data_IF_595597610513
#
_entry.id   IF_595597610513
#
_cell.length_a   1.000
_cell.length_b   1.000
_cell.length_c   1.000
_cell.angle_alpha   90.00
_cell.angle_beta   90.00
_cell.angle_gamma   90.00
#
_symmetry.space_group_name_H-M   'P 1'
#
loop_
_entity.id
_entity.type
_entity.pdbx_description
1 polymer ?
#
# COMPACT_ATOMS: atom_id res chain seq x y z
N UNK A 1 1.84 -10.89 -21.88
CA UNK A 1 0.71 -11.38 -20.53
C UNK A 1 1.05 -10.56 -19.88
N UNK A 2 2.07 -9.87 -19.06
CA UNK A 2 1.84 -8.69 -17.81
C UNK A 2 1.08 -8.04 -17.89
N UNK A 3 0.87 -7.32 -19.80
CA UNK A 3 0.08 -5.95 -19.31
C UNK A 3 -1.41 -6.21 -19.70
N UNK A 4 -1.54 -7.23 -20.35
CA UNK A 4 -2.78 -7.82 -20.41
C UNK A 4 -3.98 -8.22 -19.17
N UNK A 5 -3.46 -8.88 -18.42
CA UNK A 5 -4.15 -9.16 -17.10
C UNK A 5 -4.09 -7.58 -16.30
N UNK A 6 -3.22 -7.04 -16.31
CA UNK A 6 -3.25 -5.45 -15.46
C UNK A 6 -4.62 -4.91 -16.30
N UNK A 7 -4.67 -4.74 -17.19
CA UNK A 7 -5.24 -4.02 -17.94
C UNK A 7 -6.82 -4.36 -17.92
N UNK A 8 -6.69 -6.12 -17.82
CA UNK A 8 -8.23 -6.30 -18.03
C UNK A 8 -8.54 -6.39 -15.97
N UNK A 9 -7.97 -6.08 -15.34
CA UNK A 9 -8.08 -5.86 -14.00
C UNK A 9 -8.78 -4.15 -13.93
N UNK A 10 -7.70 -3.82 -14.43
CA UNK A 10 -8.40 -1.90 -14.42
C UNK A 10 -9.76 -1.35 -15.43
N UNK A 11 -10.10 -2.34 -16.44
CA UNK A 11 -11.19 -2.37 -16.91
C UNK A 11 -12.62 -3.37 -15.90
N UNK A 12 -12.13 -3.79 -15.17
CA UNK A 12 -13.25 -4.75 -14.20
C UNK A 12 -13.68 -5.66 -15.45
N UNK A 13 -12.73 -6.49 -16.56
CA UNK A 13 -13.41 -7.49 -17.64
C UNK A 13 -12.80 -8.68 -16.79
N UNK A 14 -13.95 -9.41 -16.14
CA UNK A 14 -13.79 -10.38 -15.56
C UNK A 14 -14.57 -11.61 -16.56
N UNK A 15 -13.77 -12.94 -16.00
CA UNK A 15 -12.62 -13.06 -15.42
C UNK A 15 -11.18 -12.63 -15.83
N UNK A 16 -10.60 -12.14 -14.89
CA UNK A 16 -8.92 -11.54 -15.46
C UNK A 16 -7.86 -12.57 -16.30
N UNK A 17 -8.27 -13.73 -16.01
CA UNK A 17 -7.35 -14.79 -16.58
C UNK A 17 -7.98 -15.00 -18.19
N UNK A 18 -8.82 -14.84 -18.56
CA UNK A 18 -9.38 -14.96 -19.94
C UNK A 18 -8.64 -15.31 -20.88
N UNK A 19 -8.31 -16.40 -20.79
CA UNK A 19 -7.36 -17.11 -22.46
C UNK A 19 -7.35 -16.37 -23.25
N UNK A 20 -6.41 -15.95 -24.25
CA UNK A 20 -5.77 -15.27 -25.33
C UNK A 20 -4.88 -16.47 -26.07
N UNK A 21 -5.67 -16.48 -27.66
CA UNK A 21 -5.23 -17.53 -28.48
C UNK A 21 -4.72 -18.57 -27.84
N UNK A 22 -3.15 -19.24 -28.25
CA UNK A 22 -2.79 -20.49 -27.79
C UNK A 22 -2.55 -20.02 -26.17
N UNK A 23 -2.47 -19.17 -25.61
CA UNK A 23 -1.36 -19.23 -24.25
C UNK A 23 -2.18 -20.28 -23.47
N UNK A 24 -1.44 -20.96 -22.75
CA UNK A 24 -1.91 -22.21 -21.78
C UNK A 24 -2.22 -21.31 -20.73
N UNK A 25 -3.24 -21.95 -19.80
CA UNK A 25 -3.05 -21.30 -18.52
C UNK A 25 -1.97 -21.47 -17.33
N UNK A 26 -1.03 -22.01 -17.80
CA UNK A 26 -0.02 -22.47 -16.69
C UNK A 26 1.42 -20.64 -17.48
N UNK A 27 1.06 -20.72 -19.19
CA UNK A 27 2.07 -19.43 -19.78
C UNK A 27 1.14 -18.10 -18.82
N UNK A 28 -0.10 -18.21 -18.93
CA UNK A 28 -0.56 -16.93 -18.39
C UNK A 28 0.07 -16.73 -16.67
N UNK A 29 -0.46 -17.71 -15.68
CA UNK A 29 -0.05 -17.74 -14.74
C UNK A 29 1.53 -17.43 -14.45
N UNK A 30 2.46 -18.16 -14.98
CA UNK A 30 3.83 -17.89 -15.21
C UNK A 30 4.31 -16.26 -15.81
N UNK A 31 3.31 -16.00 -16.69
CA UNK A 31 3.12 -14.29 -16.96
C UNK A 31 2.82 -12.99 -16.48
N UNK A 32 2.02 -13.29 -15.84
CA UNK A 32 1.69 -12.45 -14.51
C UNK A 32 2.44 -11.48 -13.80
N UNK A 33 2.50 -10.33 -14.00
CA UNK A 33 3.55 -9.54 -13.19
C UNK A 33 2.75 -9.55 -11.99
N UNK A 34 3.99 -9.16 -10.83
CA UNK A 34 3.59 -9.51 -9.14
C UNK A 34 2.40 -8.59 -8.75
N UNK A 35 2.41 -7.13 -9.42
CA UNK A 35 1.00 -6.90 -9.33
C UNK A 35 -0.36 -7.14 -9.42
N UNK A 36 -0.34 -7.75 -10.57
CA UNK A 36 -1.31 -7.76 -11.21
C UNK A 36 -1.73 -9.55 -10.35
N UNK A 37 -0.61 -10.41 -9.94
CA UNK A 37 -0.79 -11.74 -9.24
C UNK A 37 -1.47 -11.42 -7.91
N UNK A 38 -0.93 -10.04 -6.96
CA UNK A 38 -1.44 -9.91 -6.30
C UNK A 38 -3.10 -9.28 -5.98
N UNK A 39 -3.35 -9.01 -6.81
CA UNK A 39 -4.73 -8.66 -7.32
C UNK A 39 -5.73 -9.93 -7.68
N UNK A 40 -5.22 -10.98 -8.19
CA UNK A 40 -5.71 -12.11 -8.37
C UNK A 40 -5.62 -13.45 -7.95
N UNK A 41 -4.40 -13.68 -7.19
CA UNK A 41 -4.26 -14.99 -5.85
C UNK A 41 -4.00 -14.08 -4.70
N UNK A 42 -4.58 -15.16 -3.50
CA UNK A 42 -4.35 -14.89 -2.15
C UNK A 42 -3.04 -16.32 -1.64
N UNK A 43 -2.94 -16.93 -2.46
CA UNK A 43 -1.71 -17.69 -2.86
C UNK A 43 -0.16 -17.15 -2.39
N UNK A 44 0.53 -17.22 -1.54
CA UNK A 44 1.87 -16.59 -1.23
C UNK A 44 2.82 -17.24 -2.03
N UNK A 45 3.26 -18.64 -2.26
CA UNK A 45 3.66 -18.78 -3.07
C UNK A 45 3.66 -18.48 -4.96
N UNK A 46 2.56 -18.43 -5.16
CA UNK A 46 2.29 -17.56 -6.53
C UNK A 46 2.91 -16.29 -6.93
N UNK A 47 2.65 -15.66 -5.46
CA UNK A 47 3.12 -14.12 -5.49
C UNK A 47 4.74 -14.24 -5.16
N UNK A 48 5.49 -14.88 -4.97
CA UNK A 48 6.67 -15.38 -4.17
C UNK A 48 7.49 -15.66 -6.00
N UNK A 49 6.54 -16.67 -6.70
CA UNK A 49 7.12 -17.22 -8.05
C UNK A 49 7.11 -15.63 -8.87
N UNK A 50 6.04 -15.23 -8.64
CA UNK A 50 5.93 -13.83 -9.66
C UNK A 50 6.89 -12.65 -9.71
N UNK A 51 7.32 -12.55 -8.25
CA UNK A 51 8.43 -11.78 -7.81
C UNK A 51 9.61 -12.39 -8.71
N UNK A 52 10.03 -13.48 -8.47
CA UNK A 52 11.09 -14.22 -8.85
C UNK A 52 11.32 -13.86 -10.21
N UNK A 53 10.52 -14.68 -10.75
CA UNK A 53 10.22 -14.26 -12.34
C UNK A 53 10.65 -13.32 -12.80
N UNK A 54 9.90 -11.78 -12.21
CA UNK A 54 10.24 -11.17 -12.81
C UNK A 54 11.50 -10.16 -12.49
N UNK A 55 12.15 -10.79 -11.03
CA UNK A 55 13.87 -10.76 -11.25
C UNK A 55 14.65 -11.32 -11.89
N UNK A 56 14.61 -12.54 -12.04
CA UNK A 56 15.15 -13.38 -13.52
C UNK A 56 15.30 -12.68 -14.64
N UNK A 57 14.15 -12.18 -14.99
CA UNK A 57 13.63 -11.62 -16.83
C UNK A 57 13.85 -10.31 -17.05
N UNK A 58 14.05 -9.62 -15.80
CA UNK A 58 14.13 -8.04 -16.33
C UNK A 58 15.07 -7.87 -14.98
N UNK A 59 15.51 -7.69 -14.00
CA UNK A 59 16.46 -7.01 -12.81
C UNK A 59 18.01 -8.16 -13.62
N UNK A 60 18.74 -6.78 -13.53
CA UNK A 60 20.58 -6.89 -14.06
C UNK A 60 21.02 -7.87 -12.98
N UNK A 61 21.96 -8.82 -13.25
CA UNK A 61 23.02 -9.40 -12.56
C UNK A 61 23.69 -8.61 -11.71
N UNK A 62 23.95 -8.79 -10.65
CA UNK A 62 25.51 -7.90 -9.69
C UNK A 62 26.54 -7.91 -10.65
N UNK A 63 27.37 -7.06 -10.39
CA UNK A 63 28.58 -6.65 -11.54
C UNK A 63 29.57 -6.52 -10.17
N UNK A 64 29.55 -8.00 -9.73
CA UNK A 64 30.95 -8.04 -8.90
C UNK A 64 31.00 -7.81 -7.21
N UNK A 65 31.48 -6.86 -6.22
CA UNK A 65 31.70 -7.15 -4.86
C UNK A 65 30.59 -6.24 -4.77
N UNK A 66 30.22 -6.60 -3.33
CA UNK A 66 28.94 -4.79 -3.27
C UNK A 66 29.62 -3.69 -2.95
N UNK A 67 28.91 -2.66 -3.64
CA UNK A 67 29.74 -1.35 -3.69
C UNK A 67 30.01 -0.82 -2.22
N UNK A 68 28.95 -1.02 -1.52
CA UNK A 68 29.68 -0.30 -0.07
C UNK A 68 30.79 -1.34 0.52
N UNK A 69 31.49 -2.15 0.29
CA UNK A 69 32.68 -2.44 0.30
C UNK A 69 33.64 -1.71 0.04
N UNK A 70 33.33 -0.83 -1.07
CA UNK A 70 34.32 -0.23 -1.97
C UNK A 70 34.64 1.15 -1.24
N UNK A 71 33.75 1.75 -0.06
CA UNK A 71 33.70 2.71 0.46
C UNK A 71 33.99 2.54 2.00
N UNK A 72 34.92 3.75 2.05
CA UNK A 72 35.08 3.93 4.40
C UNK A 72 33.47 3.44 4.79
N UNK A 73 33.03 2.60 5.75
CA UNK A 73 32.12 2.71 6.59
C UNK A 73 32.15 3.97 6.96
N UNK A 74 30.75 4.30 7.56
CA UNK A 74 30.35 5.85 8.22
C UNK A 74 30.40 5.45 9.41
N UNK A 75 31.12 6.99 10.17
CA UNK A 75 31.20 7.37 11.32
C UNK A 75 30.25 8.45 11.80
N UNK A 76 30.00 8.52 12.97
CA UNK A 76 29.15 9.18 13.59
C UNK A 76 27.70 8.64 13.68
N UNK A 77 26.42 9.91 13.14
CA UNK A 77 25.19 9.37 13.47
C UNK A 77 25.06 8.16 11.98
N UNK A 78 23.92 7.56 12.56
CA UNK A 78 23.30 6.61 11.00
C UNK A 78 22.82 7.29 10.00
N UNK A 79 23.88 6.51 9.01
CA UNK A 79 23.11 7.28 7.72
C UNK A 79 21.89 6.75 6.82
N UNK A 80 20.92 7.21 6.88
CA UNK A 80 19.63 6.25 6.10
C UNK A 80 19.29 6.98 4.79
N UNK A 81 19.24 6.41 3.75
CA UNK A 81 18.73 6.57 2.52
C UNK A 81 17.05 5.92 1.82
N UNK A 82 16.34 6.93 1.43
CA UNK A 82 15.61 6.92 1.15
C UNK A 82 15.22 6.14 -0.14
N UNK A 83 15.15 5.56 -0.97
CA UNK A 83 15.20 5.49 -2.39
C UNK A 83 13.50 5.45 -3.04
N UNK A 84 13.21 6.15 -4.00
CA UNK A 84 12.21 6.29 -4.36
C UNK A 84 11.91 7.07 -5.76
N UNK A 85 10.98 6.42 -6.63
CA UNK A 85 10.68 7.54 -7.67
C UNK A 85 8.85 8.32 -7.07
N UNK A 86 8.56 8.28 -6.29
CA UNK A 86 6.90 7.98 -5.82
C UNK A 86 6.64 9.27 -4.83
N UNK A 87 7.91 10.24 -4.73
CA UNK A 87 7.78 10.91 -3.65
C UNK A 87 7.00 12.12 -3.91
N UNK A 88 6.01 12.06 -4.32
CA UNK A 88 5.06 12.85 -4.73
C UNK A 88 4.13 12.93 -4.54
N UNK A 89 2.54 13.52 -5.19
CA UNK A 89 1.15 13.03 -5.20
C UNK A 89 1.26 11.88 -5.44
N UNK A 90 1.70 10.82 -4.69
CA UNK A 90 1.20 9.27 -4.96
C UNK A 90 1.03 8.50 -3.57
N UNK A 91 0.21 7.19 -3.26
CA UNK A 91 0.45 6.54 -2.08
C UNK A 91 1.57 7.03 -0.90
N UNK A 92 2.62 6.33 -1.68
CA UNK A 92 4.16 6.65 -0.53
C UNK A 92 4.02 8.13 -0.23
N UNK A 93 4.02 8.89 -0.93
CA UNK A 93 4.31 10.62 -0.89
C UNK A 93 3.31 11.07 0.19
N UNK A 94 2.00 10.34 0.28
CA UNK A 94 1.01 10.84 0.98
C UNK A 94 0.96 10.55 2.56
N UNK A 95 1.91 9.07 2.89
CA UNK A 95 2.25 8.52 4.00
C UNK A 95 3.38 8.92 4.25
N UNK A 96 4.42 8.84 3.98
CA UNK A 96 5.62 9.36 4.50
C UNK A 96 6.16 10.53 4.84
N UNK A 97 5.61 11.89 4.76
CA UNK A 97 6.32 12.84 4.67
C UNK A 97 6.43 13.04 6.58
N UNK A 98 5.60 12.80 7.50
CA UNK A 98 6.25 12.69 9.10
C UNK A 98 6.89 11.83 9.34
N UNK A 99 7.49 10.75 8.28
CA UNK A 99 8.08 9.98 8.68
C UNK A 99 9.41 10.07 8.26
N UNK A 100 9.49 10.89 7.53
CA UNK A 100 10.99 11.27 7.61
C UNK A 100 10.91 13.01 8.59
N UNK A 101 10.14 13.57 8.37
CA UNK A 101 10.00 14.78 9.43
C UNK A 101 10.50 14.59 10.71
N UNK A 102 10.39 13.35 11.34
CA UNK A 102 9.99 13.09 12.72
C UNK A 102 11.93 12.30 12.86
N UNK A 103 12.66 11.93 12.11
CA UNK A 103 13.55 11.50 12.23
C UNK A 103 14.67 12.02 13.47
N UNK A 104 15.13 11.54 14.45
CA UNK A 104 16.20 12.11 15.45
C UNK A 104 17.23 12.76 14.82
N UNK A 105 17.11 14.01 14.18
CA UNK A 105 18.65 14.18 13.27
C UNK A 105 19.87 14.60 14.69
N UNK A 106 19.89 14.16 15.22
CA UNK A 106 21.20 13.68 16.61
C UNK A 106 21.38 12.86 16.22
N UNK A 107 20.76 11.61 16.25
CA UNK A 107 21.15 10.42 15.86
C UNK A 107 21.30 9.61 14.63
N UNK A 108 20.53 10.43 13.59
CA UNK A 108 19.97 10.40 12.00
C UNK A 108 20.48 11.02 11.03
N UNK A 109 20.94 10.99 10.14
CA UNK A 109 21.12 11.47 8.97
C UNK A 109 20.41 10.86 7.94
N UNK A 110 19.80 11.77 6.86
CA UNK A 110 18.42 11.71 6.37
C UNK A 110 18.50 11.51 5.01
N UNK A 111 18.71 11.29 4.39
CA UNK A 111 18.83 11.45 3.16
C UNK A 111 17.80 11.02 1.77
N UNK A 112 17.86 11.53 0.89
CA UNK A 112 16.35 11.19 -0.24
C UNK A 112 17.61 10.83 -1.88
N UNK A 113 17.39 9.47 -2.37
CA UNK A 113 17.44 9.27 -3.58
C UNK A 113 16.25 9.21 -4.36
N UNK A 114 16.02 10.41 -5.07
CA UNK A 114 14.76 9.67 -6.08
C UNK A 114 14.89 10.23 -7.20
N UNK A 115 13.71 9.61 -8.11
CA UNK A 115 14.13 9.68 -9.58
C UNK A 115 12.44 10.81 -9.90
N UNK A 116 11.80 10.70 -8.78
CA UNK A 116 10.51 11.48 -8.91
C UNK A 116 10.59 12.74 -10.34
N UNK A 117 9.93 12.63 -11.04
CA UNK A 117 9.42 14.25 -11.90
C UNK A 117 9.54 15.07 -11.63
N UNK A 118 10.28 16.03 -11.71
CA UNK A 118 9.80 17.71 -10.71
C UNK A 118 8.62 18.20 -11.10
N UNK A 119 8.01 18.28 -9.72
CA UNK A 119 6.90 19.04 -9.91
C UNK A 119 7.09 20.49 -8.61
N UNK A 120 6.20 21.67 -8.64
CA UNK A 120 6.14 22.92 -7.60
C UNK A 120 5.40 22.55 -6.25
N UNK A 121 4.62 21.05 -6.64
CA UNK A 121 3.23 21.02 -5.67
C UNK A 121 3.71 21.54 -3.68
N UNK A 122 2.96 21.38 -3.19
CA UNK A 122 3.32 21.59 -2.05
C UNK A 122 3.85 20.69 -0.89
N UNK A 123 2.82 19.68 -1.62
CA UNK A 123 3.31 18.17 -0.55
C UNK A 123 4.72 18.07 -1.16
N UNK A 124 5.40 18.13 -2.69
CA UNK A 124 6.81 17.57 -2.96
C UNK A 124 7.45 18.20 -2.38
N UNK A 125 7.35 19.52 -2.19
CA UNK A 125 8.50 20.72 -1.63
C UNK A 125 8.28 20.46 -0.30
N UNK A 126 7.47 20.08 0.58
CA UNK A 126 7.40 19.72 1.95
C UNK A 126 8.31 17.91 2.21
N UNK A 127 8.15 17.41 1.24
CA UNK A 127 8.79 16.26 1.83
C UNK A 127 10.23 16.88 1.18
N UNK A 128 10.67 17.15 -0.03
CA UNK A 128 11.93 17.48 0.21
C UNK A 128 12.57 18.25 0.96
N UNK A 129 11.91 19.05 1.69
CA UNK A 129 12.19 20.11 3.16
C UNK A 129 12.44 18.96 4.09
N UNK A 130 12.13 17.89 4.11
CA UNK A 130 12.25 16.97 5.19
C UNK A 130 13.78 16.25 5.10
N UNK A 131 14.81 15.75 4.62
CA UNK A 131 15.89 15.99 4.25
C UNK A 131 16.95 16.34 4.19
N UNK A 132 18.04 16.11 4.56
CA UNK A 132 19.26 16.82 5.21
C UNK A 132 19.67 16.41 3.89
N UNK A 133 19.50 15.96 2.87
CA UNK A 133 20.19 15.67 1.61
C UNK A 133 19.16 14.71 0.96
N UNK A 134 19.25 15.64 -0.55
CA UNK A 134 18.78 15.14 -1.48
C UNK A 134 19.32 15.00 -3.12
N UNK A 135 20.06 13.56 -2.91
CA UNK A 135 20.29 13.04 -4.44
C UNK A 135 19.45 12.64 -5.83
N UNK A 136 19.37 13.69 -6.48
CA UNK A 136 18.61 13.55 -8.01
C UNK A 136 19.13 12.36 -8.85
N UNK A 137 18.61 11.12 -9.09
CA UNK A 137 19.36 9.87 -9.32
C UNK A 137 18.19 9.35 -11.38
N UNK A 138 17.71 10.59 -11.21
CA UNK A 138 17.05 10.17 -12.44
C UNK A 138 17.51 10.77 -13.96
N UNK A 139 17.37 10.24 -14.90
CA UNK A 139 18.37 10.03 -15.76
C UNK A 139 19.66 10.12 -16.05
N UNK A 140 20.15 8.82 -14.93
CA UNK A 140 21.43 8.35 -14.67
C UNK A 140 21.05 6.76 -14.81
N UNK A 141 21.97 6.19 -15.54
CA UNK A 141 21.67 4.02 -15.29
C UNK A 141 21.82 3.86 -13.67
N UNK A 142 21.58 2.46 -13.45
CA UNK A 142 21.54 2.40 -11.96
C UNK A 142 22.46 1.41 -11.71
N UNK A 143 23.50 1.41 -12.42
CA UNK A 143 24.75 0.97 -11.76
C UNK A 143 25.36 2.48 -11.12
N UNK A 144 25.49 3.84 -11.87
CA UNK A 144 25.80 4.94 -11.69
C UNK A 144 25.30 5.11 -10.37
N UNK A 145 23.67 4.93 -10.25
CA UNK A 145 23.48 5.46 -9.49
C UNK A 145 24.03 5.09 -7.99
N UNK A 146 24.00 3.32 -8.26
CA UNK A 146 23.92 2.55 -6.94
C UNK A 146 25.25 3.13 -6.87
N UNK A 147 26.45 3.13 -7.28
CA UNK A 147 27.81 4.15 -7.22
C UNK A 147 27.51 4.99 -6.39
N UNK A 148 26.71 6.25 -6.87
CA UNK A 148 26.28 7.68 -5.93
C UNK A 148 25.96 7.49 -4.16
N UNK A 149 25.03 6.55 -4.47
CA UNK A 149 24.67 5.72 -3.07
C UNK A 149 25.69 5.26 -2.31
N UNK A 150 25.90 4.77 -2.95
CA UNK A 150 27.59 4.00 -2.01
C UNK A 150 29.03 5.12 -1.21
N UNK A 151 29.31 6.24 -2.39
CA UNK A 151 29.77 7.24 -2.07
C UNK A 151 29.15 7.96 -0.75
N UNK A 152 27.74 8.33 -0.48
CA UNK A 152 27.19 8.83 0.18
C UNK A 152 27.26 7.72 1.13
N UNK A 153 27.94 7.01 1.46
CA UNK A 153 28.54 5.77 2.58
C UNK A 153 27.19 5.53 3.71
N UNK A 154 25.57 5.41 2.60
CA UNK A 154 24.72 4.91 3.42
C UNK A 154 24.24 4.03 4.46
N UNK A 155 24.39 4.02 5.67
CA UNK A 155 24.31 2.34 6.44
C UNK A 155 23.15 1.87 6.14
N UNK A 156 21.84 2.52 6.16
CA UNK A 156 20.47 1.83 5.98
C UNK A 156 19.85 2.07 4.67
N UNK A 157 19.42 1.32 3.56
CA UNK A 157 18.69 2.07 2.52
C UNK A 157 17.93 1.14 2.40
N UNK A 158 16.49 2.38 2.30
CA UNK A 158 15.19 1.82 2.53
C UNK A 158 14.50 2.22 0.84
N UNK A 159 14.16 0.92 0.51
CA UNK A 159 13.67 0.71 -0.88
C UNK A 159 11.93 1.24 -0.34
N UNK A 160 11.36 2.79 -0.72
CA UNK A 160 9.82 2.57 -1.03
C UNK A 160 9.25 2.27 -2.08
N UNK A 161 9.58 1.86 -2.81
CA UNK A 161 9.15 1.93 -4.61
C UNK A 161 8.62 0.60 -4.46
N UNK A 162 9.51 -1.12 -4.25
CA UNK A 162 9.31 -2.39 -4.36
C UNK A 162 9.51 -2.55 -6.24
N UNK A 163 8.77 -3.33 -6.46
CA UNK A 163 8.60 -3.91 -7.92
C UNK A 163 7.24 -3.13 -8.66
N UNK A 164 7.33 -1.80 -8.65
CA UNK A 164 5.44 -1.53 -8.80
C UNK A 164 6.47 -0.20 -10.50
N UNK A 165 5.59 0.12 -11.24
CA UNK A 165 5.64 0.74 -12.17
C UNK A 165 7.09 1.75 -11.71
N UNK A 166 7.81 1.72 -13.05
CA UNK A 166 9.50 2.70 -13.03
C UNK A 166 10.17 2.45 -11.60
N UNK A 167 10.45 0.96 -11.32
CA UNK A 167 11.25 0.28 -10.16
C UNK A 167 12.50 0.52 -10.52
N UNK A 168 13.45 0.51 -9.78
CA UNK A 168 14.69 0.55 -10.45
C UNK A 168 15.43 -0.76 -9.58
N UNK A 169 14.94 -2.01 -9.70
CA UNK A 169 16.14 -2.77 -8.35
C UNK A 169 17.26 -3.73 -9.08
N UNK A 170 17.51 -2.81 -10.10
CA UNK A 170 19.64 -2.84 -11.20
C UNK A 170 20.06 -1.90 -9.76
N UNK A 171 19.68 -1.22 -9.26
CA UNK A 171 20.00 -0.52 -7.83
C UNK A 171 20.62 -1.04 -6.80
N UNK A 172 20.01 -2.09 -6.48
CA UNK A 172 19.64 -2.84 -5.31
C UNK A 172 20.60 -4.45 -5.35
N UNK A 173 20.57 -4.84 -6.20
CA UNK A 173 21.12 -5.96 -6.57
C UNK A 173 23.09 -5.62 -6.65
N UNK A 174 23.21 -4.08 -6.61
CA UNK A 174 24.42 -3.47 -6.73
C UNK A 174 25.31 -3.81 -5.27
N UNK A 175 24.21 -3.71 -4.07
CA UNK A 175 24.46 -3.40 -2.75
C UNK A 175 25.35 -2.20 -2.69
N UNK A 176 24.58 -0.94 -2.80
CA UNK A 176 24.99 0.12 -2.63
C UNK A 176 25.65 0.38 -0.85
N UNK A 177 24.79 -0.34 -0.41
CA UNK A 177 24.41 -0.06 1.45
C UNK A 177 24.48 -1.22 1.59
N UNK A 178 24.91 -1.75 3.38
CA UNK A 178 25.46 -2.89 4.36
C UNK A 178 24.22 -3.23 4.38
N UNK A 179 22.87 -2.75 4.79
CA UNK A 179 21.67 -2.85 5.04
C UNK A 179 20.53 -2.33 4.30
N UNK A 180 19.73 -3.07 3.18
CA UNK A 180 18.77 -2.58 2.19
C UNK A 180 17.30 -3.18 3.17
N UNK A 181 16.44 -2.30 2.99
CA UNK A 181 14.94 -2.41 3.44
C UNK A 181 14.05 -2.48 2.85
N UNK A 182 12.84 -3.22 2.30
CA UNK A 182 11.86 -3.37 2.27
C UNK A 182 11.01 -2.74 2.73
N UNK A 183 10.34 -1.23 2.31
CA UNK A 183 8.92 -0.51 2.82
C UNK A 183 7.87 -0.26 2.45
N UNK A 184 7.00 -0.42 2.49
CA UNK A 184 5.31 0.46 1.99
C UNK A 184 5.07 0.30 0.16
N UNK A 185 6.48 0.32 -0.33
CA UNK A 185 6.57 0.87 -2.15
C UNK A 185 4.99 -0.53 -2.56
N UNK A 186 5.80 -1.85 -2.56
CA UNK A 186 4.57 -3.15 -2.34
C UNK A 186 4.51 -3.75 -1.51
N UNK A 187 3.56 -3.91 -0.89
CA UNK A 187 3.51 -4.70 0.46
C UNK A 187 3.49 -6.26 0.06
N UNK A 188 4.61 -6.70 -0.06
CA UNK A 188 5.15 -8.29 -0.42
C UNK A 188 6.46 -8.71 -0.33
N UNK A 189 7.11 -9.92 -0.81
CA UNK A 189 8.53 -10.01 -1.21
C UNK A 189 8.67 -9.33 -2.51
N UNK A 190 10.02 -8.83 -2.66
CA UNK A 190 10.30 -8.34 -3.92
C UNK A 190 11.41 -9.48 -4.73
N UNK A 191 11.68 -10.56 -3.77
CA UNK A 191 12.66 -11.17 -3.89
C UNK A 191 13.84 -10.68 -4.64
N UNK A 192 14.51 -9.96 -5.00
CA UNK A 192 15.13 -8.83 -5.43
C UNK A 192 16.71 -9.15 -4.64
N UNK A 193 17.73 -9.83 -5.28
CA UNK A 193 18.81 -10.17 -4.33
C UNK A 193 19.65 -8.66 -3.56
N UNK A 194 19.81 -8.69 -2.33
CA UNK A 194 20.34 -8.22 -1.37
C UNK A 194 19.19 -7.17 -0.76
N UNK A 195 18.33 -7.57 -1.12
CA UNK A 195 17.50 -6.79 -0.66
C UNK A 195 17.12 -7.65 0.69
N UNK A 196 17.49 -7.18 2.12
CA UNK A 196 17.83 -8.18 3.33
C UNK A 196 16.62 -8.22 4.11
N UNK A 197 15.88 -7.41 4.36
CA UNK A 197 14.56 -6.73 5.60
C UNK A 197 13.94 -6.07 4.91
N UNK A 198 12.36 -6.71 5.49
CA UNK A 198 10.62 -6.04 5.02
C UNK A 198 10.65 -5.63 6.73
N UNK A 199 9.88 -4.06 6.23
CA UNK A 199 8.99 -3.82 7.71
C UNK A 199 7.74 -4.24 7.74
N UNK A 200 7.33 -5.35 8.52
CA UNK A 200 6.37 -5.44 8.55
C UNK A 200 5.33 -5.57 10.30
N UNK A 201 3.96 -5.97 10.47
CA UNK A 201 3.63 -6.40 11.84
C UNK A 201 3.44 -7.66 12.03
N UNK A 202 3.75 -8.15 12.92
CA UNK A 202 2.81 -9.68 13.24
C UNK A 202 1.54 -9.86 12.54
N UNK A 203 0.67 -8.87 12.51
CA UNK A 203 -0.46 -9.28 11.52
C UNK A 203 -0.28 -9.14 9.87
N UNK A 204 0.39 -8.87 9.64
CA UNK A 204 0.86 -8.46 8.18
C UNK A 204 1.83 -9.40 8.12
N UNK A 205 2.39 -10.24 8.55
CA UNK A 205 3.50 -11.12 8.40
C UNK A 205 3.71 -12.37 9.28
N UNK A 206 2.58 -12.98 9.93
CA UNK A 206 2.79 -14.30 10.93
C UNK A 206 3.94 -15.09 10.26
N UNK A 207 4.21 -15.71 11.26
CA UNK A 207 5.58 -16.73 11.14
C UNK A 207 5.09 -17.63 9.84
N UNK A 208 3.87 -18.18 9.86
CA UNK A 208 3.54 -19.25 9.00
C UNK A 208 3.67 -18.20 7.30
N UNK A 209 3.89 -16.95 7.50
CA UNK A 209 4.54 -16.46 5.95
C UNK A 209 5.47 -15.81 5.58
N UNK A 210 6.58 -16.03 6.68
CA UNK A 210 8.20 -15.87 6.36
C UNK A 210 8.76 -16.97 5.10
N UNK A 211 8.41 -18.54 4.72
CA UNK A 211 9.25 -18.98 3.95
C UNK A 211 8.55 -18.51 2.59
N UNK A 212 7.69 -17.66 2.23
CA UNK A 212 6.90 -17.27 0.72
C UNK A 212 7.92 -15.49 0.56
N UNK A 213 8.83 -15.09 1.69
CA UNK A 213 9.48 -13.78 0.94
C UNK A 213 11.10 -14.23 1.83
N UNK A 214 11.51 -13.42 0.54
CA UNK A 214 12.92 -13.05 0.37
C UNK A 214 13.99 -13.01 1.42
N UNK A 215 13.24 -11.64 2.02
CA UNK A 215 13.29 -11.13 3.17
C UNK A 215 12.79 -10.99 4.99
N UNK A 216 13.83 -10.76 5.39
CA UNK A 216 13.79 -11.52 6.76
C UNK A 216 13.04 -9.87 7.28
N UNK A 217 11.95 -10.30 8.36
CA UNK A 217 10.71 -9.30 8.88
C UNK A 217 11.77 -8.32 9.64
N UNK A 218 11.47 -7.07 10.00
CA UNK A 218 11.65 -6.17 10.55
C UNK A 218 10.05 -5.78 11.03
N UNK A 219 10.11 -6.80 12.24
CA UNK A 219 8.62 -6.34 12.84
C UNK A 219 8.22 -5.47 13.96
N UNK A 220 7.32 -3.95 13.53
CA UNK A 220 6.79 -3.12 14.33
C UNK A 220 6.15 -3.58 15.37
N UNK A 221 5.82 -3.28 16.18
CA UNK A 221 4.94 -2.90 17.34
C UNK A 221 3.82 -2.76 17.43
N UNK A 222 2.46 -3.01 17.26
CA UNK A 222 1.54 -2.19 16.85
C UNK A 222 1.19 -2.02 15.39
N UNK A 223 1.79 -0.98 14.18
CA UNK A 223 1.36 -1.40 12.88
C UNK A 223 2.89 -1.02 12.27
N UNK A 224 2.45 -1.66 10.93
CA UNK A 224 3.80 -1.94 9.89
C UNK A 224 3.33 -0.25 9.39
N UNK A 225 2.62 0.49 8.94
CA UNK A 225 2.03 1.54 7.92
C UNK A 225 1.87 3.29 8.70
N UNK A 226 3.28 3.80 8.39
CA UNK A 226 2.81 5.27 8.94
C UNK A 226 1.90 5.67 8.17
N UNK A 227 1.56 7.10 8.57
CA UNK A 227 0.58 7.98 7.69
C UNK A 227 0.70 9.21 8.19
N UNK A 228 0.67 9.81 7.38
CA UNK A 228 0.95 11.62 8.19
C UNK A 228 -0.22 12.21 8.27
N UNK A 229 0.07 12.55 9.19
CA UNK A 229 -1.68 12.99 10.64
C UNK A 229 -1.61 14.83 9.81
N UNK A 230 -0.87 15.62 9.15
CA UNK A 230 -0.75 16.85 8.74
C UNK A 230 -1.38 17.13 7.34
N UNK A 231 -1.93 15.82 6.96
CA UNK A 231 -2.98 15.74 5.51
C UNK A 231 -3.42 17.02 5.25
N UNK A 232 -3.94 17.78 4.34
CA UNK A 232 -4.94 18.88 4.42
C UNK A 232 -6.38 18.08 4.39
N UNK A 233 -7.74 18.23 4.74
CA UNK A 233 -8.89 18.40 5.03
C UNK A 233 -9.62 19.32 4.62
N UNK A 234 -10.12 19.44 3.83
CA UNK A 234 -11.39 20.02 2.81
C UNK A 234 -12.44 20.46 4.11
N UNK A 235 -13.25 21.56 4.03
CA UNK A 235 -14.27 22.27 4.81
C UNK A 235 -15.27 20.73 4.92
N UNK A 236 -15.68 19.96 5.98
CA UNK A 236 -16.93 18.93 5.64
C UNK A 236 -18.04 19.38 5.50
N UNK A 237 -18.40 18.86 4.58
CA UNK A 237 -19.72 19.65 3.88
C UNK A 237 -21.02 19.08 4.92
N UNK A 238 -22.62 20.14 5.04
CA UNK A 238 -23.12 19.32 5.83
C UNK A 238 -23.54 18.10 4.81
N UNK A 239 -24.06 17.13 5.66
CA UNK A 239 -24.70 15.77 5.04
C UNK A 239 -25.28 15.49 3.70
N UNK A 240 -26.27 16.75 4.14
CA UNK A 240 -27.21 16.43 3.62
C UNK A 240 -26.62 17.37 1.72
N UNK A 241 -26.17 18.46 2.24
CA UNK A 241 -25.84 19.47 0.82
C UNK A 241 -24.26 18.37 0.18
N UNK A 242 -24.02 17.65 0.84
CA UNK A 242 -22.50 16.66 0.24
C UNK A 242 -23.28 15.58 -0.44
N UNK A 243 -23.99 15.06 0.35
CA UNK A 243 -24.38 13.57 -0.25
C UNK A 243 -25.42 14.36 -1.72
N UNK A 244 -25.99 15.59 -1.91
CA UNK A 244 -26.81 16.24 -3.10
C UNK A 244 -25.36 16.26 -3.88
N UNK A 245 -24.36 16.60 -3.70
CA UNK A 245 -23.07 16.78 -4.73
C UNK A 245 -22.78 15.89 -5.53
N UNK A 246 -23.11 15.20 -4.35
CA UNK A 246 -22.37 13.63 -5.11
C UNK A 246 -23.76 12.61 -5.98
N UNK A 247 -24.54 12.94 -5.62
CA UNK A 247 -25.45 12.33 -6.34
C UNK A 247 -26.41 11.23 -5.38
N UNK A 248 -25.71 11.05 -4.10
CA UNK A 248 -26.42 10.27 -3.16
C UNK A 248 -27.24 10.10 -2.48
N UNK A 249 -28.49 9.51 -2.40
CA UNK A 249 -29.67 9.66 -1.56
C UNK A 249 -29.49 9.92 -0.54
N UNK A 250 -30.36 11.12 0.17
CA UNK A 250 -30.43 11.46 1.40
C UNK A 250 -30.59 10.32 2.87
N UNK A 251 -31.41 9.34 2.48
CA UNK A 251 -31.91 8.52 3.54
C UNK A 251 -31.22 6.99 3.38
N UNK A 252 -30.67 6.64 2.59
CA UNK A 252 -30.03 5.45 1.91
C UNK A 252 -28.85 5.43 2.49
N UNK A 253 -28.36 4.21 3.35
CA UNK A 253 -27.15 3.69 3.86
C UNK A 253 -26.30 3.57 2.26
N UNK A 254 -24.75 4.43 2.63
CA UNK A 254 -24.03 4.61 1.49
C UNK A 254 -22.99 3.43 1.80
N UNK A 255 -22.76 2.44 1.06
CA UNK A 255 -21.52 1.60 1.14
C UNK A 255 -20.29 2.19 -0.12
N UNK A 256 -19.33 2.47 0.35
CA UNK A 256 -17.99 3.03 -0.43
C UNK A 256 -17.11 2.23 -0.72
N UNK A 257 -16.66 2.57 -1.72
CA UNK A 257 -15.22 1.98 -2.04
C UNK A 257 -14.75 2.22 -3.10
N UNK A 258 -13.24 3.41 -2.35
CA UNK A 258 -12.40 5.06 -2.82
C UNK A 258 -11.22 3.28 -3.70
N UNK A 259 -11.05 2.22 -3.35
CA UNK A 259 -9.97 1.79 -4.19
C UNK A 259 -9.52 1.74 -5.72
N UNK A 260 -8.76 1.68 -6.19
CA UNK A 260 -8.56 1.09 -7.55
C UNK A 260 -8.87 0.49 -8.68
N UNK A 261 -9.36 -0.23 -9.20
CA UNK A 261 -10.19 -0.86 -9.52
C UNK A 261 -9.77 -2.05 -10.21
N UNK A 262 -7.96 -2.27 -10.50
CA UNK A 262 -7.77 -3.63 -10.63
C UNK A 262 -7.59 -4.18 -9.43
N UNK A 263 -8.16 -3.58 -7.95
CA UNK A 263 -8.14 -4.63 -6.92
C UNK A 263 -10.09 -4.98 -7.23
N UNK A 264 -10.14 -4.63 -7.97
CA UNK A 264 -11.79 -5.11 -7.91
C UNK A 264 -11.84 -6.58 -8.66
N UNK A 265 -12.01 -7.41 -7.88
CA UNK A 265 -12.40 -9.12 -8.54
C UNK A 265 -13.87 -9.07 -8.54
N UNK A 266 -14.18 -10.77 -9.43
CA UNK A 266 -14.90 -10.92 -9.65
C UNK A 266 -16.02 -11.41 -8.80
N UNK A 267 -15.28 -12.02 -7.30
CA UNK A 267 -16.08 -12.92 -6.35
C UNK A 267 -16.27 -11.36 -5.59
N UNK A 268 -15.57 -10.55 -5.44
CA UNK A 268 -15.80 -9.21 -4.63
C UNK A 268 -17.11 -8.31 -5.12
N UNK A 269 -17.07 -8.07 -6.00
CA UNK A 269 -18.27 -7.13 -6.72
C UNK A 269 -18.75 -7.44 -6.47
N UNK A 270 -19.50 -9.34 -6.99
CA UNK A 270 -20.45 -10.29 -6.86
C UNK A 270 -20.93 -9.91 -5.59
N UNK A 271 -20.17 -10.31 -4.74
CA UNK A 271 -20.39 -10.30 -2.67
C UNK A 271 -21.44 -8.98 -2.84
N UNK A 272 -20.34 -7.80 -3.18
CA UNK A 272 -21.07 -6.63 -3.14
C UNK A 272 -22.51 -6.37 -3.56
N UNK A 273 -23.34 -7.04 -4.58
CA UNK A 273 -24.08 -6.97 -5.03
C UNK A 273 -24.85 -7.75 -4.69
N UNK A 274 -24.60 -8.87 -4.04
CA UNK A 274 -25.43 -9.60 -3.10
C UNK A 274 -26.05 -8.77 -1.72
N UNK A 275 -24.83 -7.86 -1.53
CA UNK A 275 -24.98 -6.94 -0.15
C UNK A 275 -26.06 -6.07 -0.49
N UNK A 276 -25.96 -5.60 -1.86
CA UNK A 276 -26.82 -4.44 -1.87
C UNK A 276 -28.20 -4.95 -2.04
N UNK A 277 -28.23 -6.32 -2.14
CA UNK A 277 -29.66 -7.09 -2.78
C UNK A 277 -30.24 -7.42 -1.36
N UNK A 278 -29.02 -7.47 -0.55
CA UNK A 278 -29.46 -7.52 0.78
C UNK A 278 -30.31 -6.36 1.78
N UNK A 279 -29.80 -5.34 1.12
CA UNK A 279 -29.92 -4.09 2.16
C UNK A 279 -30.60 -3.33 1.24
N UNK A 280 -31.50 -3.40 1.36
CA UNK A 280 -32.49 -2.37 0.18
C UNK A 280 -32.64 -0.93 -0.33
N UNK A 281 -32.75 -0.11 -0.72
CA UNK A 281 -32.14 1.28 -0.70
C UNK A 281 -30.96 1.97 -0.63
N UNK A 282 -29.65 0.61 0.04
CA UNK A 282 -28.86 0.90 -0.07
C UNK A 282 -27.94 1.20 -1.69
N UNK A 283 -26.81 2.37 -1.44
CA UNK A 283 -26.20 2.59 -2.73
C UNK A 283 -24.64 1.86 -2.36
N UNK A 284 -23.97 2.16 -3.66
CA UNK A 284 -22.86 1.72 -3.48
C UNK A 284 -21.91 2.86 -4.35
N UNK A 285 -21.32 3.86 -3.72
CA UNK A 285 -20.52 4.56 -3.93
C UNK A 285 -18.94 4.51 -4.44
N UNK A 286 -18.46 4.41 -5.34
CA UNK A 286 -16.66 3.96 -6.40
C UNK A 286 -16.37 4.66 -6.88
N UNK A 287 -15.39 4.18 -7.59
CA UNK A 287 -14.51 5.07 -8.56
C UNK A 287 -14.62 3.99 -9.71
N UNK A 288 -14.79 4.76 -10.84
CA UNK A 288 -14.48 4.59 -12.30
C UNK A 288 -13.61 5.04 -13.16
N UNK A 289 -12.36 4.12 -13.02
CA UNK A 289 -10.96 5.01 -13.43
C UNK A 289 -11.42 5.44 -15.47
N UNK A 290 -12.25 4.50 -15.92
CA UNK A 290 -12.60 4.70 -17.61
C UNK A 290 -14.09 3.82 -17.92
N UNK A 291 -14.52 4.28 -18.76
CA UNK A 291 -16.04 4.02 -19.34
C UNK A 291 -16.27 2.58 -19.49
N UNK A 292 -14.99 1.89 -19.69
CA UNK A 292 -15.35 0.24 -19.80
C UNK A 292 -15.24 -0.48 -18.72
N UNK A 293 -14.43 -0.13 -17.70
CA UNK A 293 -14.81 -0.16 -16.06
C UNK A 293 -16.45 0.00 -15.57
N UNK A 294 -16.83 1.25 -16.00
CA UNK A 294 -18.06 1.54 -15.49
C UNK A 294 -18.95 0.61 -16.24
N UNK A 295 -18.60 0.80 -17.17
CA UNK A 295 -19.62 -0.67 -18.50
C UNK A 295 -19.62 -1.91 -17.95
N UNK A 296 -18.69 -2.52 -17.39
CA UNK A 296 -18.79 -4.07 -16.85
C UNK A 296 -18.93 -4.03 -15.54
N UNK A 297 -18.94 -2.70 -14.68
CA UNK A 297 -19.76 -2.93 -13.26
C UNK A 297 -21.16 -3.00 -13.76
N UNK A 298 -21.38 -2.27 -14.19
CA UNK A 298 -23.11 -1.63 -14.96
C UNK A 298 -23.54 -3.12 -15.14
N UNK A 299 -22.73 -3.65 -16.41
CA UNK A 299 -23.43 -5.54 -16.61
C UNK A 299 -23.27 -6.45 -15.53
N UNK A 300 -22.63 -6.44 -14.86
CA UNK A 300 -22.31 -7.40 -13.37
C UNK A 300 -23.32 -7.14 -12.78
N UNK A 301 -23.62 -5.34 -12.20
CA UNK A 301 -24.99 -5.02 -11.39
C UNK A 301 -26.18 -5.66 -12.07
N UNK A 302 -26.38 -5.45 -13.46
CA UNK A 302 -27.97 -5.81 -13.54
C UNK A 302 -28.05 -7.17 -14.03
N UNK A 303 -26.56 -8.14 -14.32
CA UNK A 303 -26.39 -9.85 -13.82
C UNK A 303 -27.01 -10.18 -12.47
N UNK A 304 -27.12 -9.82 -11.45
CA UNK A 304 -27.29 -9.61 -10.35
C UNK A 304 -28.91 -9.07 -9.63
N UNK A 305 -29.25 -8.22 -10.81
CA UNK A 305 -30.68 -7.87 -10.36
C UNK A 305 -30.66 -6.29 -9.88
N UNK A 306 -29.58 -6.04 -9.44
CA UNK A 306 -29.18 -4.62 -8.84
C UNK A 306 -29.45 -3.77 -9.85
N UNK A 307 -30.08 -2.37 -9.94
CA UNK A 307 -30.54 -1.64 -10.44
C UNK A 307 -29.25 -0.55 -10.50
N UNK A 308 -29.12 -0.23 -11.96
CA UNK A 308 -27.96 0.35 -12.33
C UNK A 308 -27.62 2.09 -11.21
N UNK A 309 -28.84 2.50 -11.04
CA UNK A 309 -28.83 4.14 -9.83
C UNK A 309 -28.12 3.32 -8.60
N UNK A 310 -28.35 2.43 -8.41
CA UNK A 310 -27.18 1.63 -6.97
C UNK A 310 -25.91 1.79 -7.14
N UNK A 311 -25.60 2.15 -8.15
CA UNK A 311 -24.12 2.02 -8.27
C UNK A 311 -23.63 3.32 -8.53
N UNK A 312 -23.15 4.53 -7.69
CA UNK A 312 -23.12 5.69 -7.31
C UNK A 312 -21.42 6.06 -8.42
N UNK A 313 -21.27 6.41 -9.08
CA UNK A 313 -19.93 6.86 -9.43
C UNK A 313 -19.09 8.34 -8.89
N UNK A 314 -18.29 8.13 -7.85
CA UNK A 314 -17.32 9.14 -7.60
C UNK A 314 -16.57 9.74 -8.17
N UNK A 315 -16.60 11.40 -8.69
CA UNK A 315 -15.20 11.90 -9.40
C UNK A 315 -14.26 12.08 -9.37
N UNK A 316 -13.15 12.33 -9.93
CA UNK A 316 -11.82 12.79 -9.17
C UNK A 316 -11.76 13.81 -8.67
N UNK A 317 -11.54 13.94 -7.38
CA UNK A 317 -11.52 15.17 -6.72
C UNK A 317 -10.18 15.64 -6.25
N UNK A 318 -9.76 16.69 -5.59
CA UNK A 318 -8.38 17.00 -4.76
C UNK A 318 -8.29 16.45 -3.84
N UNK A 319 -7.30 16.05 -3.47
CA UNK A 319 -7.01 15.47 -2.25
C UNK A 319 -7.40 15.92 -0.90
N UNK A 320 -7.78 17.10 -0.87
CA UNK A 320 -8.20 17.42 0.07
C UNK A 320 -9.53 17.44 0.56
N UNK A 321 -10.22 17.28 -0.68
CA UNK A 321 -11.60 16.83 -0.65
C UNK A 321 -12.06 15.70 -1.18
N UNK A 322 -10.76 14.77 -1.73
CA UNK A 322 -11.08 12.92 -0.95
C UNK A 322 -10.97 12.60 0.40
N UNK A 323 -10.47 13.36 0.97
CA UNK A 323 -10.69 12.89 2.84
C UNK A 323 -11.79 13.15 3.26
N UNK A 324 -12.27 14.63 2.66
CA UNK A 324 -13.55 14.61 3.09
C UNK A 324 -14.77 14.24 3.15
N UNK A 325 -15.12 13.83 1.79
CA UNK A 325 -16.20 12.94 1.16
C UNK A 325 -16.40 11.31 1.59
N UNK A 326 -15.29 10.93 2.80
CA UNK A 326 -15.25 9.81 3.13
C UNK A 326 -16.63 9.91 4.36
N UNK A 327 -16.26 11.46 4.54
CA UNK A 327 -17.50 11.31 5.91
C UNK A 327 -19.41 11.34 5.31
N UNK A 328 -19.35 11.35 3.66
CA UNK A 328 -20.85 10.66 3.66
C UNK A 328 -20.98 10.00 3.48
N UNK A 329 -19.78 8.76 3.20
CA UNK A 329 -20.24 7.59 3.49
C UNK A 329 -20.86 7.03 4.96
N UNK A 330 -21.50 5.65 5.08
CA UNK A 330 -21.96 4.97 5.75
C UNK A 330 -20.61 3.78 6.72
N UNK A 331 -20.68 3.28 5.79
CA UNK A 331 -19.58 2.03 5.99
C UNK A 331 -18.68 1.64 4.26
N UNK A 332 -16.89 1.33 4.93
CA UNK A 332 -16.37 1.48 3.64
C UNK A 332 -16.24 -0.51 3.25
N UNK A 333 -16.55 -0.78 2.05
CA UNK A 333 -16.35 -1.63 1.76
C UNK A 333 -14.56 -2.30 1.01
N UNK A 334 -13.88 -2.96 1.75
CA UNK A 334 -12.44 -3.15 1.57
C UNK A 334 -12.68 -4.63 0.27
N UNK A 335 -11.63 -4.49 -0.32
CA UNK A 335 -11.38 -5.05 -1.83
C UNK A 335 -10.02 -6.44 -1.02
N UNK A 336 -10.48 -7.70 -1.83
CA UNK A 336 -9.79 -9.08 -1.85
C UNK A 336 -9.28 -9.44 -3.13
N UNK A 337 -8.32 -10.29 -2.99
CA UNK A 337 -7.01 -10.39 -2.18
C UNK A 337 -6.21 -8.91 -1.65
N UNK A 338 -6.38 -7.91 -2.69
CA UNK A 338 -5.47 -6.66 -2.33
C UNK A 338 -6.23 -6.04 -1.50
N UNK A 339 -6.24 -5.66 -0.43
CA UNK A 339 -6.67 -4.80 0.71
C UNK A 339 -6.06 -3.42 0.17
N UNK A 340 -7.15 -2.50 1.07
CA UNK A 340 -6.56 -1.16 0.88
C UNK A 340 -5.70 -0.95 2.07
N UNK A 341 -4.85 -0.28 1.95
CA UNK A 341 -3.44 0.07 2.75
C UNK A 341 -3.86 2.05 2.69
N UNK A 342 -3.21 2.54 2.00
CA UNK A 342 -3.76 4.51 2.30
C UNK A 342 -5.18 4.35 2.02
N UNK A 343 -5.99 3.80 1.29
CA UNK A 343 -7.05 4.54 1.72
C UNK A 343 -8.39 4.02 2.62
N UNK A 344 -7.52 2.98 3.58
CA UNK A 344 -8.53 2.22 5.15
C UNK A 344 -7.65 3.33 5.51
N UNK A 345 -6.25 3.45 5.81
CA UNK A 345 -6.19 4.92 6.98
C UNK A 345 -6.75 5.81 6.55
N UNK A 346 -7.07 6.32 5.49
CA UNK A 346 -7.72 7.66 5.07
C UNK A 346 -9.38 7.60 5.22
N UNK A 347 -10.04 6.21 5.17
CA UNK A 347 -11.60 6.23 5.73
C UNK A 347 -11.26 6.05 7.71
N UNK A 348 -10.55 5.61 7.34
CA UNK A 348 -10.40 5.21 9.70
C UNK A 348 -9.96 6.94 10.40
N UNK A 349 -9.07 7.19 9.06
CA UNK A 349 -8.90 8.98 9.90
C UNK A 349 -9.79 9.85 9.59
N UNK A 350 -10.88 9.47 8.87
CA UNK A 350 -12.32 10.38 8.71
C UNK A 350 -13.62 9.72 9.24
N UNK A 351 -13.13 8.87 10.37
CA UNK A 351 -13.91 7.95 11.30
C UNK A 351 -15.34 7.54 10.78
N UNK A 352 -14.88 6.65 9.31
CA UNK A 352 -15.41 5.92 8.39
C UNK A 352 -15.03 4.84 8.71
N UNK A 353 -15.92 3.04 9.14
CA UNK A 353 -15.79 2.49 9.65
C UNK A 353 -15.28 1.24 8.45
N UNK A 354 -14.50 0.25 8.70
CA UNK A 354 -14.11 -0.61 6.96
C UNK A 354 -15.00 -1.85 7.53
N UNK A 355 -15.40 -2.85 6.59
CA UNK A 355 -15.74 -4.49 6.63
C UNK A 355 -14.14 -4.42 6.20
N UNK A 356 -13.49 -5.26 6.17
CA UNK A 356 -12.24 -6.64 5.46
C UNK A 356 -12.52 -7.60 5.22
N UNK A 357 -11.96 -8.31 4.22
CA UNK A 357 -11.33 -10.19 4.73
C UNK A 357 -10.05 -9.70 4.45
N UNK A 358 -9.17 -11.12 6.15
CA UNK A 358 -7.91 -11.27 5.78
C UNK A 358 -7.37 -12.45 5.11
N UNK A 359 -6.36 -12.67 4.45
CA UNK A 359 -6.32 -13.72 3.70
C UNK A 359 -4.53 -14.24 4.05
N UNK A 360 -4.12 -14.95 3.26
CA UNK A 360 -2.79 -15.48 3.03
C UNK A 360 -1.57 -14.88 2.79
N UNK A 361 -1.63 -13.95 2.43
CA UNK A 361 -0.65 -12.82 2.19
C UNK A 361 -0.48 -11.47 2.80
N UNK A 362 0.67 -10.99 2.53
CA UNK A 362 1.07 -9.68 3.42
C UNK A 362 -0.30 -8.51 2.84
N UNK A 363 -0.36 -8.79 1.66
CA UNK A 363 -1.20 -7.95 0.95
C UNK A 363 -2.64 -7.79 1.10
N UNK A 364 -3.06 -8.95 1.41
CA UNK A 364 -4.62 -9.12 2.04
C UNK A 364 -4.30 -9.36 3.45
N UNK A 365 -3.54 -8.90 4.22
CA UNK A 365 -3.66 -8.93 5.82
C UNK A 365 -3.43 -6.85 5.82
N UNK A 366 -3.60 -6.22 4.86
CA UNK A 366 -3.03 -4.88 5.27
C UNK A 366 -4.07 -4.05 5.85
N UNK A 367 -5.56 -4.40 5.75
CA UNK A 367 -6.59 -3.27 6.26
C UNK A 367 -6.76 -4.16 7.42
N UNK A 368 -6.45 -5.17 8.00
CA UNK A 368 -6.64 -6.34 8.86
C UNK A 368 -6.05 -5.66 10.04
N UNK A 369 -4.74 -5.48 9.80
CA UNK A 369 -3.54 -4.64 10.39
C UNK A 369 -4.07 -3.29 10.49
N UNK A 370 -4.66 -2.66 9.90
CA UNK A 370 -5.19 -1.34 10.46
C UNK A 370 -6.21 -1.41 11.28
N UNK A 371 -7.09 -1.98 11.28
CA UNK A 371 -8.32 -2.16 11.97
C UNK A 371 -7.43 -3.07 13.43
N UNK A 372 -6.65 -3.61 13.51
CA UNK A 372 -6.37 -4.34 14.67
C UNK A 372 -5.45 -2.87 15.52
N UNK A 373 -4.93 -2.11 14.49
CA UNK A 373 -4.06 -1.06 15.22
C UNK A 373 -4.96 0.20 15.64
N UNK A 374 -6.12 0.57 14.92
CA UNK A 374 -7.01 1.22 15.42
C UNK A 374 -8.30 0.48 16.63
N UNK A 375 -7.81 -0.26 16.28
CA UNK A 375 -9.03 -1.05 17.90
C UNK A 375 -10.69 -1.39 17.14
N UNK A 376 -10.62 -1.78 16.28
CA UNK A 376 -11.51 -2.47 15.87
C UNK A 376 -11.53 -4.13 14.98
N UNK A 377 -11.14 -4.69 15.70
CA UNK A 377 -11.11 -6.17 15.25
C UNK A 377 -12.25 -7.02 14.49
N UNK A 378 -13.57 -6.36 14.92
CA UNK A 378 -14.58 -6.82 15.11
C UNK A 378 -15.05 -6.80 13.99
N UNK A 379 -14.47 -5.98 13.06
CA UNK A 379 -14.88 -5.78 11.63
C UNK A 379 -13.64 -6.26 10.23
N UNK A 380 -12.82 -7.62 10.93
CA UNK A 380 -12.20 -8.12 10.40
C UNK A 380 -12.95 -9.75 10.13
N UNK A 381 -13.00 -9.76 9.02
CA UNK A 381 -13.41 -11.49 8.54
C UNK A 381 -12.45 -12.31 7.84
N UNK A 382 -13.20 -13.45 7.71
CA UNK A 382 -11.94 -14.40 7.22
C UNK A 382 -12.33 -15.33 5.88
N UNK A 383 -13.56 -15.19 5.80
CA UNK A 383 -14.39 -16.15 4.48
C UNK A 383 -15.17 -14.74 4.00
N UNK A 384 -15.30 -14.93 2.68
CA UNK A 384 -16.78 -14.08 1.61
C UNK A 384 -17.99 -14.16 2.58
N UNK A 385 -18.72 -14.99 2.73
CA UNK A 385 -19.66 -15.36 3.49
C UNK A 385 -19.85 -14.77 4.89
N UNK A 386 -19.02 -14.95 5.41
CA UNK A 386 -18.49 -13.79 6.80
C UNK A 386 -19.14 -12.27 6.45
N UNK A 387 -17.53 -11.76 5.35
CA UNK A 387 -17.53 -10.18 5.23
C UNK A 387 -18.89 -9.81 4.77
N UNK A 388 -19.45 -10.92 3.73
CA UNK A 388 -21.22 -10.61 3.26
C UNK A 388 -21.92 -10.22 4.42
N UNK A 389 -22.09 -11.23 5.14
CA UNK A 389 -22.64 -11.45 6.50
C UNK A 389 -22.71 -9.84 7.33
N UNK A 390 -21.76 -9.91 7.95
CA UNK A 390 -21.34 -8.55 8.53
C UNK A 390 -21.73 -7.08 7.28
N UNK A 391 -21.44 -7.05 6.62
CA UNK A 391 -21.40 -5.69 5.71
C UNK A 391 -23.13 -5.97 5.87
N UNK A 392 -24.24 -6.73 5.60
CA UNK A 392 -25.22 -6.59 5.54
C UNK A 392 -25.67 -6.35 6.75
N UNK A 393 -25.28 -7.09 8.05
CA UNK A 393 -25.94 -7.20 9.31
C UNK A 393 -25.47 -5.05 9.34
N UNK A 394 -24.71 -5.06 9.49
CA UNK A 394 -24.32 -3.04 9.28
C UNK A 394 -24.90 -1.86 8.53
N UNK A 395 -25.21 -2.50 7.39
CA UNK A 395 -26.40 -2.15 6.30
C UNK A 395 -27.31 -1.97 7.04
N UNK A 396 -27.87 -2.98 7.63
CA UNK A 396 -29.37 -3.20 8.35
C UNK A 396 -29.27 -2.67 9.74
N UNK A 397 -28.41 -2.24 10.44
CA UNK A 397 -28.57 -2.09 11.98
C UNK A 397 -27.46 -0.76 11.69
N UNK A 398 -27.96 0.43 11.57
CA UNK A 398 -26.95 1.68 11.39
C UNK A 398 -26.84 1.93 12.35
N UNK A 399 -27.26 2.13 13.76
CA UNK A 399 -26.50 2.22 15.21
C UNK A 399 -25.50 2.06 15.55
N UNK A 400 -24.83 0.17 14.91
CA UNK A 400 -23.88 -0.48 15.07
C UNK A 400 -22.86 0.20 14.54
N UNK A 401 -23.08 0.90 13.30
CA UNK A 401 -22.37 1.72 12.77
C UNK A 401 -22.05 3.06 13.37
N UNK A 402 -23.32 3.43 13.57
CA UNK A 402 -22.96 4.84 14.71
C UNK A 402 -21.91 4.78 15.91
N UNK A 403 -22.18 3.49 16.47
CA UNK A 403 -21.17 3.27 17.25
C UNK A 403 -19.92 3.17 17.13
N UNK A 404 -19.58 2.38 15.68
CA UNK A 404 -17.99 2.36 16.11
C UNK A 404 -17.75 3.57 15.02
N UNK A 405 -17.77 4.62 14.66
CA UNK A 405 -18.15 5.87 14.05
C UNK A 405 -17.68 6.77 15.43
N UNK A 406 -18.38 6.77 16.34
CA UNK A 406 -18.01 7.39 17.88
C UNK A 406 -16.85 6.86 18.40
N UNK A 407 -16.33 5.96 18.05
CA UNK A 407 -15.42 4.69 19.00
C UNK A 407 -13.96 5.62 17.48
N UNK A 408 -14.54 5.87 16.92
CA UNK A 408 -13.15 6.30 15.77
C UNK A 408 -12.78 8.09 16.46
N UNK A 409 -14.00 8.48 15.81
CA UNK A 409 -13.88 9.54 16.75
C UNK A 409 -13.28 10.18 18.20
N UNK A 410 -13.36 9.26 18.94
CA UNK A 410 -13.09 9.30 20.36
C UNK A 410 -11.43 8.86 20.77
N UNK A 411 -11.68 7.56 19.65
CA UNK A 411 -10.23 7.01 20.32
C UNK A 411 -9.31 6.59 18.92
N UNK A 412 -9.67 6.82 17.65
CA UNK A 412 -9.32 6.33 16.15
C UNK A 412 -7.57 7.58 16.15
N UNK A 413 -7.76 8.45 16.25
CA UNK A 413 -6.82 9.66 16.40
C UNK A 413 -5.14 9.07 17.60
N UNK A 414 -5.89 8.98 18.57
CA UNK A 414 -4.90 8.41 19.67
C UNK A 414 -4.37 6.74 19.36
N UNK A 415 -5.07 6.14 18.54
CA UNK A 415 -4.56 4.74 18.35
C UNK A 415 -3.43 4.69 18.07
N UNK A 416 -2.38 3.17 18.19
CA UNK A 416 -1.25 3.07 17.77
C UNK A 416 -1.22 3.08 15.87
N UNK A 417 -2.20 2.92 15.41
CA UNK A 417 -2.03 3.43 13.48
C UNK A 417 -1.91 4.88 13.58
N UNK A 418 -2.01 5.85 14.29
CA UNK A 418 -1.71 6.88 14.07
C UNK A 418 -1.13 8.06 14.91
N UNK A 419 -0.11 6.82 15.90
CA UNK A 419 1.37 7.32 16.86
C UNK A 419 2.12 7.29 15.86
N UNK A 420 2.14 8.27 14.83
CA UNK A 420 3.83 8.09 13.94
C UNK A 420 4.86 8.32 14.60
N UNK A 421 5.18 9.43 15.64
CA UNK A 421 5.94 9.40 16.29
C UNK A 421 6.48 8.18 17.67
N UNK A 422 5.52 7.04 17.53
CA UNK A 422 5.90 6.09 18.10
C UNK A 422 6.50 4.91 16.86
N UNK A 423 5.94 4.50 16.11
CA UNK A 423 5.87 4.05 14.84
C UNK A 423 7.80 4.35 14.21
N UNK A 424 8.13 5.76 13.74
CA UNK A 424 9.16 6.30 13.70
C UNK A 424 10.31 5.75 14.90
N UNK A 425 10.03 5.58 16.02
CA UNK A 425 11.22 5.20 16.88
C UNK A 425 11.47 4.17 16.86
N UNK A 426 10.48 2.82 16.99
CA UNK A 426 10.45 1.61 16.20
C UNK A 426 10.79 1.24 15.23
N UNK A 427 11.31 2.41 14.13
CA UNK A 427 11.77 1.92 12.98
C UNK A 427 13.22 2.34 13.31
N UNK A 428 13.33 3.78 14.01
CA UNK A 428 14.66 3.76 14.43
C UNK A 428 15.54 3.25 15.13
N UNK A 429 15.46 2.44 15.92
CA UNK A 429 15.89 1.59 17.04
C UNK A 429 16.01 0.23 15.88
N UNK A 430 15.35 -0.23 14.92
CA UNK A 430 15.48 -1.20 14.10
C UNK A 430 16.66 -0.84 13.20
N UNK A 431 17.01 0.46 12.43
CA UNK A 431 18.02 1.30 12.03
C UNK A 431 19.65 0.87 12.26
N UNK A 432 19.11 1.75 13.89
CA UNK A 432 20.10 1.67 14.86
C UNK A 432 21.02 0.17 14.78
N UNK A 433 20.07 -0.47 15.63
CA UNK A 433 20.83 -1.96 15.69
C UNK A 433 21.18 -2.27 14.50
N UNK A 434 20.69 -2.63 13.30
CA UNK A 434 21.05 -3.50 11.84
C UNK A 434 21.92 -2.55 11.42
N UNK A 435 22.42 -1.12 10.99
CA UNK A 435 23.51 -0.15 11.29
C UNK A 435 24.41 -1.10 12.16
N UNK A 436 25.00 -0.53 12.67
CA UNK A 436 25.96 -1.22 13.92
C UNK A 436 26.19 -2.30 13.96
N UNK A 437 25.42 -3.47 13.70
CA UNK A 437 25.59 -4.62 13.77
C UNK A 437 26.50 -4.68 12.03
N UNK A 438 26.54 -4.14 10.84
CA UNK A 438 26.85 -4.38 9.67
C UNK A 438 28.39 -3.01 10.11
N UNK A 439 28.62 -1.91 10.43
CA UNK A 439 29.55 -1.82 11.07
C UNK A 439 30.57 -2.10 11.71
N UNK A 440 30.23 -3.16 12.69
CA UNK A 440 31.05 -4.10 13.59
C UNK A 440 31.38 -5.12 12.73
N UNK A 441 30.80 -5.76 11.74
CA UNK A 441 30.79 -6.79 11.13
C UNK A 441 32.08 -6.30 9.38
N UNK A 442 31.92 -5.19 9.35
CA UNK A 442 33.10 -4.38 8.10
C UNK A 442 34.47 -4.21 9.15
N UNK A 443 34.03 -3.44 10.10
CA UNK A 443 35.61 -3.44 10.62
C UNK A 443 36.01 -4.97 11.27
N UNK A 444 35.74 -5.65 11.62
CA UNK A 444 35.84 -7.33 12.03
C UNK A 444 36.37 -7.69 10.27
N UNK A 445 36.10 -7.37 9.23
CA UNK A 445 36.78 -8.43 8.09
C UNK A 445 35.86 -9.24 7.82
N UNK A 446 34.63 -9.08 8.70
CA UNK A 446 33.59 -10.54 7.99
C UNK A 446 32.49 -10.33 7.17
N UNK A 447 32.29 -8.65 6.56
CA UNK A 447 31.41 -8.39 5.99
C UNK A 447 31.20 -8.96 4.68
N UNK A 448 30.60 -9.92 4.20
CA UNK A 448 30.72 -10.24 2.92
C UNK A 448 28.72 -9.97 1.91
#
# INVERSE_FOLDING_TARGET
IQHYVHIRQKQCAWPHDKPVGEVTPNQFLCGTSLLAMMGLSDDPALQLMAAQRFVHDKVPKATGVPLFLRTPAATGRIRVGYLSGDLHMHAVGLLTPELFELHDRSRFEVSAFCWTPESATPQRQRILKAFDQVLRIGGIDDLTAAKQIALASVDVLVDLQGLTAGARPGILVQRPAPVQVSYLGLPGTSAVPGVDWMIVDDYTMPAALEPYCTERPIRLPGCYQVSDRQREVAPIPDRAEGRARYGLPQDAFVYCSFNNNHKFTAEVFSGWMRILAAVPGSVLWLLADNDTCRANMLACAAAHGVAAERLVFAPRVAPAEYLARFTLADLMLDTFPFNAGTTASDALWMGLPIVTRSGRTIISRMAGSLLTAVGLPDLITDTPADYERLAITLGRQPARVASHRRYLAEHGRASPLFDVPRIVRDIEQAFERLALQAREKRAAGLAS
#
